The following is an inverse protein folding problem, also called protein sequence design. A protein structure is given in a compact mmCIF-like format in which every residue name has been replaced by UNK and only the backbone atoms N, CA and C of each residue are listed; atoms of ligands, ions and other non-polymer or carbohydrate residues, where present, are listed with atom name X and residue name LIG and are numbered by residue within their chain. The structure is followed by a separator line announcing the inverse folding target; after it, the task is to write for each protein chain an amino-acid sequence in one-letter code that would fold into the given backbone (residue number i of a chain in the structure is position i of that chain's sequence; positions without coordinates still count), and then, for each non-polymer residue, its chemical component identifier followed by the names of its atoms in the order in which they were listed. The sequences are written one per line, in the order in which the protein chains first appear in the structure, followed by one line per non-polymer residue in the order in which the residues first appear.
data_IF_797703896649
#
_entry.id   IF_797703896649
#
_cell.length_a   1.000
_cell.length_b   1.000
_cell.length_c   1.000
_cell.angle_alpha   90.00
_cell.angle_beta   90.00
_cell.angle_gamma   90.00
#
_symmetry.space_group_name_H-M   'P 1'
#
loop_
_entity.id
_entity.type
_entity.pdbx_description
1 polymer ?
#
# COMPACT_ATOMS: atom_id res chain seq x y z
N UNK A 1 17.81 31.35 -31.53
CA UNK A 1 17.48 31.93 -30.56
C UNK A 1 17.09 31.78 -28.81
N UNK A 2 17.08 31.75 -28.15
CA UNK A 2 16.54 31.62 -26.71
C UNK A 2 16.27 32.80 -26.68
N UNK A 3 14.85 33.06 -26.06
CA UNK A 3 14.07 33.84 -25.49
C UNK A 3 13.72 33.57 -24.04
N UNK A 4 13.65 34.18 -23.28
CA UNK A 4 13.04 33.77 -21.27
C UNK A 4 11.78 34.72 -21.37
N UNK A 5 11.03 34.01 -21.38
CA UNK A 5 9.45 34.53 -20.84
C UNK A 5 9.02 34.56 -19.41
N UNK A 6 8.33 35.74 -18.83
CA UNK A 6 7.56 35.42 -17.61
C UNK A 6 6.30 35.34 -17.96
N UNK A 7 5.53 34.33 -17.57
CA UNK A 7 4.04 34.14 -18.04
C UNK A 7 3.54 33.57 -16.53
N UNK A 8 2.37 34.56 -16.29
CA UNK A 8 1.27 34.28 -15.23
C UNK A 8 1.02 32.53 -15.32
N UNK A 9 0.80 32.03 -13.85
CA UNK A 9 0.32 30.66 -13.95
C UNK A 9 -0.93 30.47 -14.91
N UNK A 10 -2.20 31.55 -14.95
CA UNK A 10 -3.57 31.74 -15.69
C UNK A 10 -2.86 31.23 -17.20
N UNK A 11 -2.39 31.79 -17.58
CA UNK A 11 -2.32 32.06 -19.42
C UNK A 11 -1.30 31.21 -19.77
N UNK A 12 -0.61 30.02 -18.92
CA UNK A 12 0.64 28.95 -19.18
C UNK A 12 -0.12 27.84 -20.43
N UNK A 13 -1.29 27.76 -20.21
CA UNK A 13 -2.03 26.93 -20.85
C UNK A 13 -2.53 27.57 -21.98
N UNK A 14 -2.72 28.91 -22.43
CA UNK A 14 -3.23 29.86 -23.47
C UNK A 14 -1.73 29.86 -24.43
N UNK A 15 -0.37 30.26 -23.66
CA UNK A 15 0.59 30.33 -24.59
C UNK A 15 1.44 28.85 -25.00
N UNK A 16 1.57 27.94 -24.53
CA UNK A 16 1.61 26.99 -24.79
C UNK A 16 0.71 25.98 -26.45
N UNK A 17 -0.76 26.33 -26.32
CA UNK A 17 -1.15 26.11 -26.75
C UNK A 17 -1.20 27.11 -28.85
N UNK A 18 -0.61 28.32 -27.97
CA UNK A 18 -0.45 29.07 -29.19
C UNK A 18 0.84 28.92 -29.80
N UNK A 19 2.58 28.17 -28.85
CA UNK A 19 3.56 28.19 -29.52
C UNK A 19 3.57 26.94 -30.01
N UNK A 20 2.51 25.73 -29.82
CA UNK A 20 3.16 24.21 -29.83
C UNK A 20 2.17 23.78 -31.77
N UNK A 21 1.62 25.21 -32.31
CA UNK A 21 1.19 25.08 -33.40
C UNK A 21 2.35 25.62 -34.77
N UNK A 22 3.45 25.90 -33.98
CA UNK A 22 4.80 26.32 -34.48
C UNK A 22 6.00 25.47 -34.50
N UNK A 23 6.16 25.02 -35.29
CA UNK A 23 7.42 23.97 -35.99
C UNK A 23 8.32 23.96 -35.27
N UNK A 24 8.86 25.62 -35.32
CA UNK A 24 10.27 26.05 -34.92
C UNK A 24 10.65 26.00 -34.22
N UNK A 25 9.17 26.20 -32.45
CA UNK A 25 9.66 26.88 -31.63
C UNK A 25 9.49 25.50 -30.64
N UNK A 26 10.54 25.13 -29.58
CA UNK A 26 10.33 24.96 -28.77
C UNK A 26 10.34 25.42 -27.04
N UNK A 27 8.87 25.07 -26.69
CA UNK A 27 9.01 25.70 -25.15
C UNK A 27 9.29 24.57 -24.21
N UNK A 28 10.29 25.13 -23.50
CA UNK A 28 10.86 24.58 -21.87
C UNK A 28 10.37 25.31 -20.61
N UNK A 29 9.33 24.76 -19.94
CA UNK A 29 8.99 25.28 -18.98
C UNK A 29 9.25 24.29 -17.56
N UNK A 30 10.26 24.05 -16.70
CA UNK A 30 10.42 22.94 -15.89
C UNK A 30 9.09 23.00 -15.05
N UNK A 31 9.01 23.94 -14.53
CA UNK A 31 7.46 23.82 -13.66
C UNK A 31 6.06 23.08 -14.31
N UNK A 32 6.17 23.45 -15.79
CA UNK A 32 4.70 23.00 -16.35
C UNK A 32 5.26 20.78 -16.46
N UNK A 33 6.31 20.74 -16.91
CA UNK A 33 6.32 19.45 -17.75
C UNK A 33 6.76 18.79 -15.42
N UNK A 34 7.22 19.15 -15.03
CA UNK A 34 7.61 18.42 -13.58
C UNK A 34 5.89 18.13 -13.24
N UNK A 35 5.09 19.44 -13.41
CA UNK A 35 3.48 19.14 -12.59
C UNK A 35 3.14 18.24 -13.79
N UNK A 36 3.12 17.48 -15.05
CA UNK A 36 2.27 17.27 -16.02
C UNK A 36 2.88 15.87 -15.58
N UNK A 37 4.23 15.39 -15.52
CA UNK A 37 4.80 14.39 -14.99
C UNK A 37 4.34 13.94 -13.71
N UNK A 38 4.15 14.30 -13.02
CA UNK A 38 3.64 13.90 -11.43
C UNK A 38 2.15 13.70 -11.65
N UNK A 39 1.73 14.30 -12.28
CA UNK A 39 -0.14 14.14 -12.59
C UNK A 39 0.25 12.64 -13.09
N UNK A 40 0.75 12.59 -14.21
CA UNK A 40 1.06 11.28 -15.12
C UNK A 40 0.96 10.13 -14.52
N UNK A 41 2.16 10.56 -13.48
CA UNK A 41 2.53 9.19 -13.03
C UNK A 41 1.89 9.01 -11.56
N UNK A 42 0.78 9.82 -10.83
CA UNK A 42 0.06 9.77 -9.83
C UNK A 42 -1.08 8.86 -11.11
N UNK A 43 -1.56 8.92 -12.00
CA UNK A 43 -2.94 8.58 -13.18
C UNK A 43 -1.99 7.28 -12.83
N UNK A 44 -1.33 6.38 -13.62
CA UNK A 44 -0.68 5.21 -13.81
C UNK A 44 -0.42 4.51 -12.43
N UNK A 45 -0.16 5.42 -11.47
CA UNK A 45 -0.03 4.59 -10.19
C UNK A 45 -1.19 4.19 -9.22
N UNK A 46 -2.59 4.74 -9.14
CA UNK A 46 -3.45 4.34 -8.98
C UNK A 46 -4.04 2.95 -9.87
N UNK A 47 -3.91 3.51 -11.21
CA UNK A 47 -4.14 2.18 -12.34
C UNK A 47 -3.03 1.10 -11.83
N UNK A 48 -2.07 0.64 -11.46
CA UNK A 48 -1.11 0.01 -11.39
C UNK A 48 -1.33 -0.76 -10.06
N UNK A 49 -1.41 -0.05 -8.93
CA UNK A 49 -2.04 -0.40 -7.54
C UNK A 49 -3.58 -1.16 -7.88
N UNK A 50 -4.80 -0.44 -8.42
CA UNK A 50 -5.64 -1.60 -8.49
C UNK A 50 -5.49 -2.57 -9.28
N UNK A 51 -4.61 -2.45 -10.39
CA UNK A 51 -4.18 -3.94 -11.14
C UNK A 51 -4.12 -4.94 -10.17
N UNK A 52 -2.73 -4.40 -9.58
CA UNK A 52 -1.61 -5.45 -8.86
C UNK A 52 -2.72 -5.94 -7.63
N UNK A 53 -3.53 -5.43 -6.95
CA UNK A 53 -4.09 -5.67 -5.76
C UNK A 53 -5.20 -6.85 -5.97
N UNK A 54 -6.06 -6.44 -7.50
CA UNK A 54 -6.73 -7.13 -8.22
C UNK A 54 -5.93 -8.82 -8.38
N UNK A 55 -4.83 -8.42 -9.05
CA UNK A 55 -4.18 -9.66 -9.22
C UNK A 55 -3.77 -10.69 -8.34
N UNK A 56 -3.18 -9.78 -6.62
CA UNK A 56 -2.94 -10.17 -5.39
C UNK A 56 -4.34 -11.45 -5.03
N UNK A 57 -5.16 -10.68 -5.11
CA UNK A 57 -6.34 -10.98 -4.92
C UNK A 57 -7.07 -12.06 -5.66
N UNK A 58 -6.79 -12.50 -6.58
CA UNK A 58 -7.43 -13.44 -7.12
C UNK A 58 -6.28 -14.71 -6.82
N UNK A 59 -4.83 -14.13 -6.82
CA UNK A 59 -3.95 -15.32 -6.71
C UNK A 59 -4.30 -15.70 -5.16
N UNK A 60 -4.14 -14.73 -4.46
CA UNK A 60 -5.09 -15.28 -2.55
C UNK A 60 -6.38 -16.26 -2.62
N UNK A 61 -7.15 -16.06 -3.48
CA UNK A 61 -8.34 -16.89 -3.93
C UNK A 61 -8.16 -18.18 -4.48
N UNK A 62 -7.24 -18.17 -5.72
CA UNK A 62 -7.27 -19.61 -6.01
C UNK A 62 -5.91 -20.68 -5.44
N UNK A 63 -5.37 -19.71 -4.32
CA UNK A 63 -4.71 -20.69 -3.57
C UNK A 63 -5.45 -20.92 -2.45
N UNK A 64 -6.07 -20.23 -1.25
CA UNK A 64 -6.83 -20.93 -0.23
C UNK A 64 -7.77 -21.67 -1.17
N UNK A 65 -8.72 -21.09 -1.90
CA UNK A 65 -9.89 -21.75 -2.47
C UNK A 65 -11.00 -21.12 -1.63
N UNK A 66 -11.16 -20.55 -1.00
CA UNK A 66 -11.91 -19.86 0.12
C UNK A 66 -11.88 -18.40 0.26
N UNK A 67 -13.24 -17.77 -0.45
CA UNK A 67 -13.08 -16.33 -0.08
C UNK A 67 -12.89 -15.69 0.99
N UNK A 68 -13.27 -16.16 2.41
CA UNK A 68 -12.92 -15.91 3.23
C UNK A 68 -11.53 -15.62 4.21
N UNK A 69 -10.93 -16.49 3.56
CA UNK A 69 -9.34 -16.59 4.11
C UNK A 69 -8.30 -15.75 3.15
N UNK A 70 -9.23 -15.60 2.09
CA UNK A 70 -8.43 -14.86 1.07
C UNK A 70 -8.80 -13.23 1.63
N UNK A 71 -10.26 -12.85 2.15
CA UNK A 71 -10.37 -11.26 2.63
C UNK A 71 -9.46 -11.15 3.76
N UNK A 72 -9.23 -12.58 4.53
CA UNK A 72 -8.88 -12.35 5.63
C UNK A 72 -7.33 -12.14 5.69
N UNK A 73 -6.79 -12.65 4.85
CA UNK A 73 -5.11 -12.28 4.51
C UNK A 73 -4.81 -11.14 3.73
N UNK A 74 -5.85 -10.38 2.92
CA UNK A 74 -6.04 -9.55 2.04
C UNK A 74 -6.31 -8.24 2.93
N UNK A 75 -6.90 -8.05 3.91
CA UNK A 75 -7.42 -6.53 4.85
C UNK A 75 -6.48 -6.66 5.64
N UNK A 76 -5.69 -7.14 6.22
CA UNK A 76 -4.23 -6.35 6.67
C UNK A 76 -3.31 -5.71 5.94
N UNK A 77 -3.25 -5.95 4.63
CA UNK A 77 -2.21 -5.06 3.68
C UNK A 77 -3.02 -3.78 3.17
N UNK A 78 -4.11 -3.97 3.42
CA UNK A 78 -5.26 -2.84 2.91
C UNK A 78 -5.28 -1.95 4.76
N UNK A 79 -5.29 -2.30 5.37
CA UNK A 79 -5.04 -1.54 6.62
C UNK A 79 -3.38 -1.30 6.59
N UNK A 80 -2.50 -1.33 6.57
CA UNK A 80 -1.30 -1.12 6.38
C UNK A 80 -1.33 0.22 5.60
N UNK A 81 -1.40 0.12 4.47
CA UNK A 81 -1.46 0.93 3.42
C UNK A 81 -2.55 2.15 3.79
N UNK A 82 -3.62 2.44 4.84
CA UNK A 82 -4.48 3.30 4.93
C UNK A 82 -3.18 3.59 6.63
N UNK A 83 -2.63 3.27 7.25
CA UNK A 83 -1.93 3.78 8.33
C UNK A 83 -0.83 4.29 8.15
N UNK A 84 -0.05 3.61 6.71
CA UNK A 84 0.64 4.72 6.03
C UNK A 84 0.61 5.98 5.62
N UNK A 85 -1.01 6.20 4.65
CA UNK A 85 -1.15 7.30 4.38
C UNK A 85 -1.63 8.25 5.24
N UNK A 86 -2.20 7.50 6.24
CA UNK A 86 -2.02 9.13 7.59
C UNK A 86 -1.21 9.28 8.16
N UNK A 87 -0.21 8.54 8.10
CA UNK A 87 1.30 8.63 9.33
C UNK A 87 1.96 10.19 8.16
N UNK A 88 1.96 9.55 6.79
CA UNK A 88 2.19 10.49 5.88
C UNK A 88 1.86 12.14 5.93
N UNK A 89 0.21 11.61 6.27
CA UNK A 89 -0.64 13.33 6.50
C UNK A 89 -0.33 13.66 7.62
N UNK A 90 -0.13 12.87 8.74
CA UNK A 90 0.72 13.46 10.34
C UNK A 90 1.70 14.52 10.10
N UNK A 91 2.51 13.51 9.29
CA UNK A 91 4.59 14.32 9.75
C UNK A 91 4.25 15.17 8.32
N UNK A 92 3.13 15.21 7.93
CA UNK A 92 3.24 16.61 6.88
C UNK A 92 4.62 16.03 5.33
N UNK A 93 4.33 14.58 5.32
CA UNK A 93 5.25 13.96 4.26
C UNK A 93 4.27 14.15 2.62
N UNK A 94 5.20 14.93 2.01
CA UNK A 94 4.32 15.21 0.54
C UNK A 94 4.45 13.94 -0.24
N UNK A 95 3.72 13.75 -0.99
CA UNK A 95 3.20 12.64 -1.81
C UNK A 95 4.07 13.02 -3.67
N UNK A 96 5.67 12.71 -3.27
CA UNK A 96 6.79 12.70 -4.76
C UNK A 96 6.64 11.42 -5.79
N UNK A 97 6.94 11.78 -6.44
CA UNK A 97 6.68 10.50 -7.52
C UNK A 97 7.89 9.28 -7.15
N UNK A 98 8.76 9.31 -5.84
CA UNK A 98 9.64 8.59 -5.39
C UNK A 98 8.60 8.40 -4.04
N UNK A 99 8.04 8.11 -3.59
CA UNK A 99 7.20 8.51 -2.39
C UNK A 99 6.32 7.12 -2.81
N UNK A 100 5.60 7.61 -4.38
CA UNK A 100 4.54 6.82 -4.78
C UNK A 100 5.14 5.32 -5.11
N UNK A 101 6.29 5.50 -5.66
CA UNK A 101 6.94 4.16 -6.30
C UNK A 101 7.01 3.15 -4.88
N UNK A 102 7.77 3.82 -4.04
CA UNK A 102 7.99 3.38 -2.43
C UNK A 102 6.51 2.85 -1.98
N UNK A 103 5.56 3.22 -1.94
CA UNK A 103 4.70 3.00 -1.26
C UNK A 103 4.02 2.14 -2.25
N UNK A 104 4.21 1.81 -3.40
CA UNK A 104 3.46 0.55 -3.86
C UNK A 104 4.21 -0.87 -3.36
N UNK A 105 6.09 -0.66 -3.44
CA UNK A 105 6.90 -1.73 -2.68
C UNK A 105 6.70 -2.00 -1.68
N UNK A 106 6.06 -1.17 -0.40
CA UNK A 106 5.87 -1.45 0.83
C UNK A 106 4.54 -2.11 0.59
N UNK A 107 3.62 -1.99 -0.19
CA UNK A 107 2.47 -2.89 -0.64
C UNK A 107 2.67 -3.79 -1.00
N UNK A 108 3.13 -4.62 -1.34
CA UNK A 108 3.66 -5.30 -1.87
C UNK A 108 4.45 -6.54 -0.71
N UNK A 109 5.48 -5.84 -0.10
CA UNK A 109 6.26 -6.56 1.38
C UNK A 109 5.10 -7.30 2.31
N UNK A 110 3.89 -6.25 2.21
CA UNK A 110 2.76 -6.35 3.32
C UNK A 110 1.98 -7.48 3.19
N UNK A 111 2.24 -7.99 1.57
CA UNK A 111 0.78 -8.48 1.09
C UNK A 111 1.53 -10.37 1.52
N UNK A 112 3.29 -10.69 1.36
CA UNK A 112 3.90 -11.16 1.92
C UNK A 112 4.07 -11.84 3.04
N UNK A 113 3.83 -11.02 4.06
CA UNK A 113 3.65 -10.99 5.68
C UNK A 113 2.74 -11.49 6.10
N UNK A 114 1.76 -11.10 5.45
CA UNK A 114 0.03 -11.38 5.18
C UNK A 114 0.00 -12.96 4.78
N UNK A 115 0.46 -13.40 4.32
CA UNK A 115 0.39 -14.94 3.67
C UNK A 115 1.14 -15.69 4.44
N UNK A 116 2.15 -15.17 5.04
CA UNK A 116 3.37 -16.40 6.23
C UNK A 116 2.30 -16.50 7.53
N UNK A 117 1.91 -14.85 7.81
CA UNK A 117 0.61 -14.79 8.97
C UNK A 117 -0.39 -16.01 9.02
N UNK A 118 -0.62 -15.74 7.71
CA UNK A 118 -2.09 -16.56 7.51
C UNK A 118 -1.93 -17.61 7.90
N UNK A 119 -0.68 -18.96 6.80
CA UNK A 119 -0.28 -19.89 6.75
C UNK A 119 0.06 -20.57 7.90
N UNK A 120 0.91 -19.76 8.94
CA UNK A 120 1.27 -20.28 10.16
C UNK A 120 0.19 -19.93 11.16
N UNK A 121 -0.92 -19.59 10.89
CA UNK A 121 -2.81 -19.77 11.77
C UNK A 121 -3.44 -20.36 11.02
N UNK A 122 -3.32 -21.15 10.09
CA UNK A 122 -3.85 -22.14 9.36
C UNK A 122 -3.14 -23.58 10.06
N UNK A 123 -1.98 -23.58 9.75
CA UNK A 123 -1.11 -24.58 10.83
C UNK A 123 -1.49 -25.08 12.40
N UNK A 124 -1.39 -23.75 12.55
CA UNK A 124 -1.60 -23.55 14.66
C UNK A 124 -2.90 -24.08 14.56
N UNK A 125 -3.85 -24.01 13.79
CA UNK A 125 -5.48 -24.39 14.33
C UNK A 125 -5.51 -25.23 13.28
N UNK A 126 -5.39 -26.34 12.38
CA UNK A 126 -5.57 -27.36 11.83
C UNK A 126 -4.39 -28.57 12.76
N UNK A 127 -3.47 -28.60 12.83
CA UNK A 127 -1.97 -29.41 13.44
C UNK A 127 -1.84 -29.09 14.58
N UNK A 128 -2.18 -28.02 15.32
CA UNK A 128 -1.33 -27.88 17.00
C UNK A 128 -0.38 -26.91 16.49
N UNK A 129 0.32 -26.90 15.44
CA UNK A 129 2.05 -27.31 15.45
C UNK A 129 2.11 -25.43 15.72
N UNK A 130 3.63 -25.00 16.54
CA UNK A 130 4.14 -23.53 16.50
C UNK A 130 4.64 -22.83 15.54
N UNK A 131 4.18 -23.67 14.05
CA UNK A 131 5.18 -23.22 13.14
C UNK A 131 4.70 -21.20 12.97
N UNK A 132 3.64 -21.08 13.55
CA UNK A 132 3.50 -19.15 13.27
C UNK A 132 4.72 -18.38 14.16
N UNK A 133 5.20 -19.23 15.69
CA UNK A 133 6.29 -18.79 15.84
C UNK A 133 7.43 -18.28 15.24
N UNK A 134 7.44 -19.38 14.62
CA UNK A 134 9.07 -19.34 13.07
C UNK A 134 8.25 -18.75 12.39
N UNK A 135 7.32 -18.24 11.79
CA UNK A 135 6.90 -17.02 10.65
C UNK A 135 6.96 -16.09 11.26
N UNK A 136 6.78 -15.60 12.39
CA UNK A 136 6.57 -14.75 13.03
C UNK A 136 8.24 -14.05 12.99
N UNK A 137 9.32 -14.56 13.69
CA UNK A 137 10.87 -14.67 13.76
C UNK A 137 11.16 -14.19 12.15
N UNK A 138 11.00 -14.96 10.90
CA UNK A 138 11.40 -15.03 10.12
C UNK A 138 10.81 -13.47 9.29
N UNK A 139 9.47 -13.11 9.64
CA UNK A 139 8.86 -11.74 8.77
C UNK A 139 9.78 -10.51 10.08
N UNK A 140 9.98 -10.80 11.17
CA UNK A 140 10.63 -9.64 12.26
C UNK A 140 12.40 -9.82 11.40
N UNK A 141 12.88 -10.54 11.52
CA UNK A 141 14.53 -10.79 10.69
C UNK A 141 14.33 -10.07 9.47
N UNK A 142 13.43 -9.86 8.45
CA UNK A 142 13.09 -9.65 7.17
C UNK A 142 12.78 -8.32 7.16
N UNK A 143 11.83 -7.89 8.06
CA UNK A 143 11.42 -6.28 8.30
C UNK A 143 12.96 -5.82 8.77
N UNK A 144 13.76 -6.16 9.63
CA UNK A 144 14.49 -5.47 10.47
C UNK A 144 16.03 -5.54 9.79
N UNK A 145 15.78 -6.31 8.70
CA UNK A 145 16.94 -6.36 7.64
C UNK A 145 16.93 -4.82 6.59
N UNK A 146 15.56 -5.49 6.25
CA UNK A 146 14.90 -4.19 5.60
C UNK A 146 14.78 -2.73 5.93
N UNK A 147 14.49 -2.13 7.16
CA UNK A 147 14.59 -0.93 8.36
C UNK A 147 16.19 -1.03 8.34
N UNK A 148 17.05 -1.49 8.42
CA UNK A 148 18.51 -1.49 8.41
C UNK A 148 19.35 -1.13 7.13
N UNK A 149 18.81 -1.50 5.63
CA UNK A 149 19.18 -1.05 5.11
C UNK A 149 18.14 -0.37 4.60
N UNK A 150 17.33 0.64 4.38
CA UNK A 150 16.53 1.52 3.81
C UNK A 150 17.19 2.92 5.10
N UNK A 151 17.23 2.54 5.85
CA UNK A 151 17.43 3.41 6.80
C UNK A 151 18.73 4.08 6.85
N UNK A 152 19.77 3.15 6.06
CA UNK A 152 20.51 4.09 6.01
C UNK A 152 21.09 5.42 4.90
N UNK A 153 19.54 5.14 4.55
CA UNK A 153 19.23 6.81 3.24
C UNK A 153 18.90 8.03 4.42
N UNK A 154 18.44 7.74 5.79
CA UNK A 154 18.29 8.68 6.60
C UNK A 154 19.58 9.34 6.56
N UNK A 155 20.79 9.52 6.21
CA UNK A 155 22.07 9.49 6.15
C UNK A 155 22.75 10.41 4.64
N UNK A 156 21.74 10.29 4.07
CA UNK A 156 22.05 10.92 2.13
C UNK A 156 21.71 12.48 2.44
N UNK A 157 22.91 12.86 2.00
CA UNK A 157 22.61 14.60 1.47
C UNK A 157 21.16 15.02 0.59
N UNK A 158 20.52 13.91 -0.13
CA UNK A 158 19.44 14.05 -1.03
C UNK A 158 17.82 14.32 -0.41
N UNK A 159 17.31 15.28 -0.18
CA UNK A 159 15.91 15.37 0.56
C UNK A 159 14.99 13.94 0.13
N UNK A 160 15.09 13.61 -0.75
CA UNK A 160 14.24 12.44 -1.74
C UNK A 160 14.86 11.21 -0.88
N UNK A 161 16.35 11.26 -1.35
CA UNK A 161 16.35 9.77 0.07
C UNK A 161 16.19 9.60 1.32
N UNK A 162 16.35 10.74 1.86
CA UNK A 162 15.73 10.86 3.14
C UNK A 162 14.01 10.87 3.40
N UNK A 163 13.32 11.15 2.71
CA UNK A 163 12.19 10.81 2.58
C UNK A 163 11.61 9.39 2.07
N UNK A 164 12.64 8.89 1.07
CA UNK A 164 12.37 7.19 0.87
C UNK A 164 12.74 6.41 2.22
N UNK A 165 13.56 6.85 2.54
CA UNK A 165 14.23 6.20 4.16
C UNK A 165 12.77 6.18 5.07
N UNK A 166 12.41 7.12 5.68
CA UNK A 166 11.64 7.44 6.40
C UNK A 166 9.82 7.10 6.05
N UNK A 167 9.69 6.69 5.01
CA UNK A 167 8.49 5.87 4.75
C UNK A 167 8.90 5.09 4.75
N UNK A 168 10.15 4.24 4.29
CA UNK A 168 10.44 2.63 4.55
C UNK A 168 10.34 2.29 5.80
N UNK A 169 10.71 3.00 6.59
CA UNK A 169 11.03 2.97 7.88
C UNK A 169 9.62 2.61 8.75
N UNK A 170 8.84 3.83 8.26
CA UNK A 170 7.17 3.86 9.16
C UNK A 170 6.26 2.53 8.28
N UNK A 171 6.51 2.00 6.84
CA UNK A 171 5.61 1.24 6.71
C UNK A 171 5.82 0.54 6.98
N UNK A 172 7.47 -0.19 7.03
CA UNK A 172 7.55 -1.55 7.25
C UNK A 172 7.23 -1.61 9.14
N UNK A 173 7.18 -0.96 9.88
CA UNK A 173 6.58 -0.92 11.25
C UNK A 173 5.21 -0.99 11.01
N UNK A 174 4.70 -0.38 10.11
CA UNK A 174 3.31 -0.02 9.83
C UNK A 174 2.28 -2.12 9.96
N UNK A 175 3.69 -2.11 8.66
CA UNK A 175 2.90 -3.98 8.45
C UNK A 175 2.96 -4.63 9.35
N UNK A 176 4.38 -4.70 10.01
CA UNK A 176 4.77 -5.58 11.16
C UNK A 176 3.36 -6.30 11.79
N UNK A 177 3.07 -4.58 12.54
CA UNK A 177 2.37 -4.63 13.72
C UNK A 177 1.08 -4.74 12.98
N UNK A 178 0.18 -4.59 12.37
CA UNK A 178 -0.98 -5.08 11.38
C UNK A 178 -0.59 -6.32 11.55
N UNK A 179 0.13 -6.63 10.39
CA UNK A 179 0.18 -8.68 10.73
C UNK A 179 0.44 -9.20 11.46
N UNK A 180 1.31 -8.73 12.63
CA UNK A 180 1.20 -9.58 14.22
C UNK A 180 0.12 -9.55 14.95
N UNK A 181 -0.43 -8.23 15.07
CA UNK A 181 -1.56 -7.56 16.04
C UNK A 181 -3.18 -7.91 15.13
N UNK A 182 -3.51 -6.92 13.81
CA UNK A 182 -5.21 -7.38 13.32
C UNK A 182 -5.14 -8.18 12.74
N UNK A 183 -4.48 -9.40 11.87
CA UNK A 183 -4.63 -10.32 11.36
C UNK A 183 -4.81 -12.20 12.09
N UNK A 184 -3.99 -12.09 13.41
CA UNK A 184 -4.50 -12.46 14.17
C UNK A 184 -5.74 -12.96 14.72
N UNK A 185 -5.89 -11.43 15.55
CA UNK A 185 -7.54 -10.70 15.96
C UNK A 185 -8.37 -11.28 15.34
N UNK A 186 -8.53 -11.08 13.77
CA UNK A 186 -9.59 -11.28 12.54
C UNK A 186 -10.11 -12.86 12.18
N UNK A 187 -8.59 -13.43 12.47
CA UNK A 187 -8.87 -14.95 12.16
C UNK A 187 -9.13 -15.83 13.57
N UNK A 188 -9.24 -15.15 14.63
CA UNK A 188 -9.30 -15.68 15.96
C UNK A 188 -10.67 -15.19 15.74
N UNK A 189 -11.11 -14.00 15.81
CA UNK A 189 -12.68 -13.58 15.68
C UNK A 189 -13.58 -14.35 14.71
N UNK A 190 -13.14 -14.46 13.47
CA UNK A 190 -14.02 -15.35 12.41
C UNK A 190 -14.06 -16.81 12.68
N UNK A 191 -12.83 -17.30 12.77
CA UNK A 191 -12.83 -18.86 12.98
C UNK A 191 -12.75 -19.18 14.29
N UNK A 192 -11.84 -19.02 14.17
CA UNK A 192 -11.22 -20.00 16.15
C UNK A 192 -12.74 -20.08 17.12
N UNK A 193 -13.22 -18.49 17.54
CA UNK A 193 -14.49 -18.70 18.24
C UNK A 193 -15.65 -19.32 17.84
N UNK A 194 -15.71 -19.21 16.69
CA UNK A 194 -17.34 -19.95 16.21
C UNK A 194 -16.60 -21.73 16.53
N UNK A 195 -15.93 -22.20 15.81
CA UNK A 195 -15.18 -23.33 16.24
C UNK A 195 -15.18 -23.89 17.55
N UNK A 196 -14.48 -23.10 18.33
CA UNK A 196 -15.00 -23.56 19.91
C UNK A 196 -16.24 -23.79 20.29
N UNK A 197 -17.19 -23.14 19.74
CA UNK A 197 -18.05 -23.55 20.18
C UNK A 197 -19.18 -23.98 19.14
N UNK A 198 -18.85 -25.09 18.50
CA UNK A 198 -19.25 -26.27 17.77
C UNK A 198 -19.81 -25.69 16.41
N UNK A 199 -19.69 -24.10 15.67
CA UNK A 199 -20.29 -23.36 15.48
C UNK A 199 -19.12 -24.04 14.03
N UNK A 200 -19.63 -23.76 12.42
CA UNK A 200 -18.82 -23.97 10.97
C UNK A 200 -17.77 -22.74 11.46
N UNK A 201 -16.77 -22.68 11.30
CA UNK A 201 -15.26 -21.60 11.49
C UNK A 201 -16.05 -20.78 10.02
N UNK A 202 -16.57 -21.25 9.33
CA UNK A 202 -17.10 -20.25 8.20
C UNK A 202 -18.74 -20.34 8.07
N UNK A 203 -19.28 -19.34 8.80
CA UNK A 203 -21.03 -19.14 8.81
C UNK A 203 -21.21 -17.71 7.64
N UNK A 204 -22.24 -17.55 7.23
CA UNK A 204 -22.54 -17.02 6.05
C UNK A 204 -22.62 -15.49 6.86
N UNK A 205 -22.82 -15.50 8.07
CA UNK A 205 -22.93 -14.32 9.31
C UNK A 205 -21.69 -13.73 9.05
N UNK A 206 -20.40 -14.78 8.93
CA UNK A 206 -18.73 -14.16 8.78
C UNK A 206 -18.95 -13.82 7.77
N UNK A 207 -19.24 -14.37 6.55
CA UNK A 207 -18.72 -14.09 5.30
C UNK A 207 -19.38 -12.36 4.86
N UNK A 208 -20.66 -12.15 5.49
CA UNK A 208 -21.74 -11.03 5.49
C UNK A 208 -20.34 -9.76 6.08
N UNK A 209 -19.96 -10.29 7.69
CA UNK A 209 -19.54 -9.24 8.09
C UNK A 209 -17.58 -8.52 7.48
N UNK A 210 -16.94 -9.79 7.07
CA UNK A 210 -15.89 -9.54 6.31
C UNK A 210 -15.81 -8.87 4.82
N UNK A 211 -17.36 -9.12 4.27
CA UNK A 211 -17.74 -8.71 3.15
C UNK A 211 -18.06 -6.89 3.46
N UNK A 212 -18.78 -6.96 4.51
CA UNK A 212 -18.85 -5.51 5.03
C UNK A 212 -17.33 -4.35 5.13
N UNK A 213 -17.08 -5.15 6.18
CA UNK A 213 -16.04 -4.15 6.26
C UNK A 213 -14.81 -4.03 5.19
N UNK A 214 -14.59 -4.92 4.21
CA UNK A 214 -13.92 -4.39 2.80
C UNK A 214 -14.61 -3.30 2.11
N UNK A 215 -15.61 -3.90 1.80
CA UNK A 215 -16.96 -2.27 1.57
C UNK A 215 -16.64 -1.06 2.22
N UNK A 216 -16.64 -1.07 3.92
CA UNK A 216 -16.66 0.36 4.21
C UNK A 216 -14.91 0.69 4.30
N UNK A 217 -14.09 -0.06 3.69
CA UNK A 217 -12.32 0.24 3.71
C UNK A 217 -12.83 0.54 2.42
N UNK A 218 -13.11 0.29 0.86
CA UNK A 218 -13.14 1.12 0.00
C UNK A 218 -13.53 1.97 -0.07
N UNK A 219 -15.19 1.93 0.48
CA UNK A 219 -15.57 3.65 0.58
C UNK A 219 -14.81 4.75 1.10
N UNK A 220 -14.31 4.44 2.27
CA UNK A 220 -13.29 4.97 3.13
C UNK A 220 -11.80 5.15 2.13
N UNK A 221 -11.39 4.16 1.66
CA UNK A 221 -10.20 4.84 0.40
C UNK A 221 -10.38 5.73 -0.72
N UNK A 222 -12.33 5.26 -1.31
CA UNK A 222 -12.52 6.90 -2.12
C UNK A 222 -12.45 8.11 -1.59
N UNK A 223 -13.24 7.90 -0.35
CA UNK A 223 -13.55 9.51 0.34
C UNK A 223 -12.20 10.24 0.67
N UNK A 224 -11.25 9.43 0.73
CA UNK A 224 -9.96 10.07 0.97
C UNK A 224 -9.05 10.27 -0.58
N UNK A 225 -9.69 10.16 -1.49
CA UNK A 225 -9.37 10.66 -3.00
C UNK A 225 -10.22 11.78 -2.98
N UNK A 226 -11.16 12.23 -2.54
CA UNK A 226 -12.09 13.45 -3.13
C UNK A 226 -11.86 14.11 -2.24
N UNK A 227 -11.08 13.95 -1.00
CA UNK A 227 -10.55 15.25 -0.03
C UNK A 227 -9.08 15.52 -0.41
#
# INVERSE_FOLDING_TARGET
LISQIRISETNKEAVYAHFNKDRDVVIFDRSYFANKWVSAINDDFYLILYLSSFLIFFALWFSYGRIELTLMSFLPMLVSWVIILGLMGILGIEFNIINIILSTFIFGIGDDFSIFIMDGLQNKYRTGQKVLNSHKTAIFFSAFTTVVGMGALVFAKHPALQSISLISILGMIAVVLVAYTIQPLIFRFFIAVPASKGLPPYTLIGLLRTVALFLLFFIGCILLRLL
#
